data_IF_857041262756
#
_entry.id   IF_857041262756
#
_cell.length_a   1.000
_cell.length_b   1.000
_cell.length_c   1.000
_cell.angle_alpha   90.00
_cell.angle_beta   90.00
_cell.angle_gamma   90.00
#
_symmetry.space_group_name_H-M   'P 1'
#
loop_
_entity.id
_entity.type
_entity.pdbx_description
1 polymer ?
#
# COMPACT_ATOMS: atom_id res chain seq x y z
N UNK A 1 -11.65 -15.78 -8.87
CA UNK A 1 -10.36 -15.51 -8.34
C UNK A 1 -9.58 -15.68 -7.30
N UNK A 2 -8.90 -16.59 -6.68
CA UNK A 2 -8.38 -16.37 -5.23
C UNK A 2 -6.73 -15.49 -5.27
N UNK A 3 -6.65 -15.17 -4.42
CA UNK A 3 -5.39 -14.32 -3.81
C UNK A 3 -5.67 -14.24 -2.38
N UNK A 4 -3.71 -13.66 -2.30
CA UNK A 4 -3.55 -13.77 -0.58
C UNK A 4 -3.49 -12.13 -0.62
N UNK A 5 -3.92 -11.41 0.82
CA UNK A 5 -3.66 -10.04 0.92
C UNK A 5 -3.62 -9.93 2.03
N UNK A 6 -3.02 -8.84 2.51
CA UNK A 6 -2.64 -8.79 3.73
C UNK A 6 -3.56 -6.96 3.94
N UNK A 7 -4.40 -6.82 5.01
CA UNK A 7 -5.39 -5.52 5.57
C UNK A 7 -4.81 -4.76 6.40
N UNK A 8 -4.09 -4.86 7.37
CA UNK A 8 -3.70 -4.51 8.04
C UNK A 8 -1.83 -4.42 8.30
N UNK A 9 -1.71 -3.62 7.84
CA UNK A 9 -0.28 -2.88 7.73
C UNK A 9 -0.15 -1.28 8.53
N UNK A 10 1.22 -0.79 8.22
CA UNK A 10 1.39 0.39 9.14
C UNK A 10 2.51 1.46 8.44
N UNK A 11 2.26 2.55 8.43
CA UNK A 11 2.72 3.70 7.31
C UNK A 11 4.21 3.49 8.46
N UNK A 12 5.26 4.46 7.60
CA UNK A 12 6.16 4.86 8.45
C UNK A 12 5.91 6.31 9.50
N UNK A 13 4.86 6.33 9.93
CA UNK A 13 4.35 7.83 10.66
C UNK A 13 4.08 7.03 11.94
N UNK A 14 3.36 5.51 11.74
CA UNK A 14 3.04 4.74 12.97
C UNK A 14 4.35 4.95 13.89
N UNK A 15 4.48 4.34 15.44
CA UNK A 15 5.57 4.35 16.37
C UNK A 15 6.00 2.72 16.26
N UNK A 16 7.25 3.07 16.10
CA UNK A 16 7.94 1.69 16.19
C UNK A 16 7.80 0.99 14.82
N UNK A 17 8.04 1.17 13.90
CA UNK A 17 7.82 0.80 12.13
C UNK A 17 8.71 1.18 11.75
N UNK A 18 9.33 0.84 10.54
CA UNK A 18 10.21 0.95 9.42
C UNK A 18 10.01 2.55 9.20
N UNK A 19 11.19 3.20 8.62
CA UNK A 19 10.95 4.42 8.15
C UNK A 19 10.46 4.02 6.19
N UNK A 20 10.95 3.20 5.51
CA UNK A 20 10.47 2.10 4.62
C UNK A 20 9.38 1.54 4.70
N UNK A 21 7.97 2.09 5.12
CA UNK A 21 7.23 2.13 5.38
C UNK A 21 6.42 2.94 4.66
N UNK A 22 6.60 2.45 3.40
CA UNK A 22 6.23 3.95 2.11
C UNK A 22 5.78 2.66 0.93
N UNK A 23 4.54 3.26 0.51
CA UNK A 23 3.72 2.32 -0.96
C UNK A 23 5.02 1.50 -1.65
N UNK A 24 5.97 2.38 -2.51
CA UNK A 24 6.74 1.78 -3.19
C UNK A 24 7.64 0.26 -2.39
N UNK A 25 7.65 0.63 -1.16
CA UNK A 25 8.55 -0.65 -0.73
C UNK A 25 8.09 -2.03 -0.31
N UNK A 26 6.27 -1.36 0.40
CA UNK A 26 5.56 -2.41 0.52
C UNK A 26 5.21 -2.86 -0.66
N UNK A 27 4.93 -2.55 -1.63
CA UNK A 27 4.51 -3.51 -2.31
C UNK A 27 5.98 -3.97 -3.11
N UNK A 28 7.00 -3.46 -3.05
CA UNK A 28 8.10 -4.72 -3.38
C UNK A 28 8.10 -5.97 -2.33
N UNK A 29 7.91 -5.46 -0.93
CA UNK A 29 7.80 -7.00 -0.50
C UNK A 29 6.71 -8.03 -0.39
N UNK A 30 5.42 -7.02 -0.34
CA UNK A 30 4.00 -7.63 -0.93
C UNK A 30 4.46 -8.68 -2.23
N UNK A 31 4.50 -8.00 -2.82
CA UNK A 31 5.61 -8.75 -4.52
C UNK A 31 6.04 -10.26 -4.22
N UNK A 32 7.25 -9.73 -3.20
CA UNK A 32 7.93 -10.88 -2.34
C UNK A 32 7.38 -12.33 -1.71
N UNK A 33 6.49 -11.93 -1.74
CA UNK A 33 5.69 -12.86 -0.46
C UNK A 33 4.61 -13.25 -0.95
N UNK A 34 4.39 -13.17 -2.63
CA UNK A 34 3.42 -13.39 -3.44
C UNK A 34 1.65 -12.64 -2.95
N UNK A 35 2.13 -12.12 -1.96
CA UNK A 35 0.52 -10.86 -1.52
C UNK A 35 0.11 -10.02 -3.24
N UNK A 36 -1.15 -10.30 -3.80
CA UNK A 36 -1.78 -9.30 -4.82
C UNK A 36 -2.62 -8.52 -4.41
N UNK A 37 -2.86 -8.09 -3.11
CA UNK A 37 -3.53 -7.08 -2.27
C UNK A 37 -2.99 -6.75 -1.27
N UNK A 38 -2.87 -5.51 -0.93
CA UNK A 38 -2.44 -5.25 0.75
C UNK A 38 -3.14 -3.80 0.97
N UNK A 39 -3.48 -3.70 2.48
CA UNK A 39 -3.95 -2.76 2.83
C UNK A 39 -3.02 -1.36 2.87
N UNK A 40 -3.31 0.05 2.62
CA UNK A 40 -2.31 1.19 3.22
C UNK A 40 -1.85 1.64 4.61
N UNK A 41 -2.85 0.93 5.45
CA UNK A 41 -2.80 1.11 6.96
C UNK A 41 -2.72 2.66 7.12
N UNK A 42 -3.03 3.10 8.47
CA UNK A 42 -3.16 4.81 9.16
C UNK A 42 -3.85 5.77 7.87
N UNK A 43 -5.03 5.27 7.21
CA UNK A 43 -5.50 6.10 6.42
C UNK A 43 -6.11 7.05 7.71
N UNK A 44 -5.75 7.07 8.86
CA UNK A 44 -6.71 8.66 9.59
C UNK A 44 -5.73 9.76 9.92
N UNK A 45 -4.15 9.15 9.42
CA UNK A 45 -2.77 9.86 9.85
C UNK A 45 -3.29 11.12 8.01
N UNK A 46 -3.39 12.48 8.42
CA UNK A 46 -3.10 13.17 7.45
C UNK A 46 -2.63 13.16 6.73
N UNK A 47 -0.95 13.63 7.23
CA UNK A 47 0.45 13.48 6.59
C UNK A 47 0.34 12.07 5.58
N UNK A 48 -0.08 11.08 5.93
CA UNK A 48 -0.22 9.59 5.11
C UNK A 48 -1.07 10.08 3.92
N UNK A 49 -2.35 10.30 4.76
CA UNK A 49 -3.17 10.57 3.16
C UNK A 49 -2.65 10.96 2.19
N UNK A 50 -1.74 12.36 2.31
CA UNK A 50 -0.88 12.78 1.56
C UNK A 50 -0.05 12.24 0.76
N UNK A 51 0.98 11.56 1.28
CA UNK A 51 1.59 10.71 0.57
C UNK A 51 0.98 9.33 -0.55
N UNK A 52 -0.15 8.93 0.34
CA UNK A 52 -0.76 8.08 -0.33
C UNK A 52 -0.77 8.70 -1.81
N UNK A 53 -1.86 9.55 -1.46
CA UNK A 53 -2.00 10.74 -3.34
C UNK A 53 -0.90 10.84 -3.79
N UNK A 54 0.31 10.92 -3.17
CA UNK A 54 1.74 11.03 -4.63
C UNK A 54 2.26 10.27 -5.04
N UNK A 55 1.83 8.98 -4.52
CA UNK A 55 2.53 7.05 -4.76
C UNK A 55 1.48 6.77 -5.72
N UNK A 56 0.16 6.82 -5.47
CA UNK A 56 -1.32 6.04 -5.49
C UNK A 56 -2.15 6.45 -6.40
N UNK A 57 -2.63 5.58 -7.71
CA UNK A 57 -3.78 6.18 -8.41
C UNK A 57 -5.01 5.06 -8.91
N UNK A 58 -5.54 5.85 -8.54
CA UNK A 58 -6.89 4.43 -8.86
C UNK A 58 -6.83 3.45 -9.90
N UNK A 59 -7.19 1.68 -9.55
CA UNK A 59 -7.12 0.89 -10.91
C UNK A 59 -8.28 0.84 -10.87
N UNK A 60 -8.46 -0.75 -10.01
CA UNK A 60 -10.19 -1.14 -10.59
C UNK A 60 -11.43 -0.81 -9.01
N UNK A 61 -12.51 -0.49 -8.94
CA UNK A 61 -13.24 -0.01 -8.27
C UNK A 61 -13.13 -0.30 -6.29
N UNK A 62 -12.54 0.19 -6.31
CA UNK A 62 -12.20 0.01 -4.28
C UNK A 62 -10.71 -0.12 -3.97
N UNK A 63 -9.96 -0.49 -5.42
CA UNK A 63 -8.46 -0.48 -5.69
C UNK A 63 -7.44 0.82 -6.24
N UNK A 64 -6.14 0.57 -5.37
CA UNK A 64 -5.31 1.53 -6.27
C UNK A 64 -4.19 0.54 -6.47
N UNK A 65 -3.10 1.44 -7.28
CA UNK A 65 -2.06 0.90 -7.79
C UNK A 65 -1.34 2.24 -7.60
N UNK A 66 0.29 1.62 -7.80
CA UNK A 66 1.75 2.56 -7.54
C UNK A 66 1.39 3.38 -9.15
N UNK A 67 2.12 4.55 -9.35
CA UNK A 67 2.19 5.13 -10.52
C UNK A 67 3.14 4.84 -10.94
N UNK A 68 3.09 5.14 -12.39
CA UNK A 68 3.40 4.38 -13.39
C UNK A 68 5.39 3.73 -12.87
N UNK A 69 5.56 2.59 -13.42
CA UNK A 69 6.70 1.75 -13.72
C UNK A 69 7.44 1.17 -12.03
N UNK A 70 6.88 1.33 -10.96
CA UNK A 70 7.48 0.78 -9.95
C UNK A 70 6.76 -0.36 -9.90
N UNK A 71 5.98 -0.94 -9.94
CA UNK A 71 5.57 -2.64 -9.76
C UNK A 71 4.08 -2.76 -10.09
N UNK A 72 3.85 -3.39 -11.53
CA UNK A 72 2.51 -3.85 -11.94
C UNK A 72 1.29 -4.80 -11.01
N UNK A 73 2.20 -5.65 -10.49
CA UNK A 73 1.49 -6.54 -9.62
C UNK A 73 0.94 -6.81 -8.42
N UNK A 74 1.00 -5.51 -7.39
CA UNK A 74 -0.01 -5.41 -6.43
C UNK A 74 -0.86 -4.35 -6.12
N UNK A 75 -1.96 -4.27 -5.70
CA UNK A 75 -2.94 -3.48 -5.34
C UNK A 75 -3.25 -3.21 -4.10
N UNK A 76 -3.69 -1.91 -3.86
CA UNK A 76 -3.86 -1.37 -2.25
C UNK A 76 -5.08 -1.34 -2.16
N UNK A 77 -5.61 -1.39 -1.21
CA UNK A 77 -6.86 -0.56 -0.66
C UNK A 77 -6.57 0.27 0.65
N UNK A 78 -7.18 1.06 0.75
CA UNK A 78 -7.15 2.13 1.73
C UNK A 78 -8.26 1.61 3.32
N UNK A 79 -7.01 1.25 4.01
CA UNK A 79 -7.37 0.49 5.40
C UNK A 79 -6.94 1.64 6.38
N UNK A 80 -7.74 1.15 7.61
CA UNK A 80 -7.31 1.98 9.16
C UNK A 80 -6.10 1.70 9.62
#
# INVERSE_FOLDING_TARGET
MEFYADLHLHSHYSMATSKDCIPPIMAQWAQRKGLRLIGTGDCTHPGWRRELRDWLVPAEDGFYRLKDGLSPAVRFVVTG
#
